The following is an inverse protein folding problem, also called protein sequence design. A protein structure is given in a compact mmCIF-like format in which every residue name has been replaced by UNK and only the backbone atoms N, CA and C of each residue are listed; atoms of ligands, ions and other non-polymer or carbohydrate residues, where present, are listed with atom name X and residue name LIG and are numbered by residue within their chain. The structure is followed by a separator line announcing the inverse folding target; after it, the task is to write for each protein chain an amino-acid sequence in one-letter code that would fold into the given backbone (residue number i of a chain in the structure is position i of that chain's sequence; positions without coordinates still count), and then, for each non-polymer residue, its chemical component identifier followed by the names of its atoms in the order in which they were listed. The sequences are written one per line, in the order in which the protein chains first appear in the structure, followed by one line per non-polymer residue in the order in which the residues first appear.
data_IF_114612970760
#
_entry.id   IF_114612970760
#
_cell.length_a   1.000
_cell.length_b   1.000
_cell.length_c   1.000
_cell.angle_alpha   90.00
_cell.angle_beta   90.00
_cell.angle_gamma   90.00
#
_symmetry.space_group_name_H-M   'P 1'
#
loop_
_entity.id
_entity.type
_entity.pdbx_description
1 polymer ?
#
# COMPACT_ATOMS: atom_id res chain seq x y z
N UNK A 1 3.12 3.59 37.00
CA UNK A 1 3.30 5.02 36.55
C UNK A 1 3.05 4.56 35.05
N UNK A 2 2.22 5.74 34.85
CA UNK A 2 1.63 5.58 33.05
C UNK A 2 1.95 6.73 32.36
N UNK A 3 2.84 5.53 31.34
CA UNK A 3 3.33 7.04 29.88
C UNK A 3 2.87 6.79 28.96
N UNK A 4 2.75 7.83 28.20
CA UNK A 4 2.69 7.57 26.61
C UNK A 4 3.74 8.15 25.54
N UNK A 5 4.29 7.70 25.23
CA UNK A 5 5.05 8.42 24.17
C UNK A 5 4.26 8.28 22.15
N UNK A 6 4.84 9.53 21.61
CA UNK A 6 3.72 9.73 20.61
C UNK A 6 5.23 10.15 19.65
N UNK A 7 4.94 10.22 18.40
CA UNK A 7 5.67 11.10 17.31
C UNK A 7 4.71 10.79 15.77
N UNK A 8 5.32 11.61 15.05
CA UNK A 8 4.61 12.14 13.90
C UNK A 8 5.49 11.82 12.68
N UNK A 9 5.17 11.71 11.51
CA UNK A 9 5.99 11.80 10.05
C UNK A 9 5.01 12.84 9.27
N UNK A 10 5.50 13.91 9.03
CA UNK A 10 4.82 14.45 8.00
C UNK A 10 5.55 14.41 6.52
N UNK A 11 4.83 13.86 5.44
CA UNK A 11 5.26 13.17 3.83
C UNK A 11 4.14 14.45 3.19
N UNK A 12 5.35 15.59 3.02
CA UNK A 12 4.41 16.02 1.72
C UNK A 12 3.76 15.74 0.53
N UNK A 13 2.95 15.94 0.42
CA UNK A 13 1.92 15.57 -0.69
C UNK A 13 1.12 14.01 -0.64
N UNK A 14 2.34 13.37 0.37
CA UNK A 14 1.39 11.96 0.98
C UNK A 14 0.59 12.34 1.79
N UNK A 15 0.11 11.10 2.69
CA UNK A 15 -0.61 10.47 3.74
C UNK A 15 0.38 10.49 5.10
N UNK A 16 0.42 11.12 6.31
CA UNK A 16 0.78 11.64 7.55
C UNK A 16 0.75 10.61 8.68
N UNK A 17 1.57 10.28 9.13
CA UNK A 17 0.98 9.23 10.51
C UNK A 17 1.40 9.35 11.71
N UNK A 18 1.17 8.86 12.59
CA UNK A 18 1.71 8.90 13.99
C UNK A 18 1.45 7.72 14.22
N UNK A 19 2.54 7.73 15.00
CA UNK A 19 3.24 6.70 16.05
C UNK A 19 2.86 6.62 17.66
N UNK A 20 2.22 5.83 18.04
CA UNK A 20 2.40 5.38 19.62
C UNK A 20 2.85 4.36 20.28
N UNK A 21 3.41 4.60 21.49
CA UNK A 21 3.73 3.35 22.61
C UNK A 21 3.17 3.88 24.03
N UNK A 22 2.96 2.82 24.42
CA UNK A 22 2.22 3.18 25.87
C UNK A 22 2.70 2.66 26.96
N UNK A 23 3.14 2.89 28.16
CA UNK A 23 3.97 2.17 28.88
C UNK A 23 3.35 2.22 30.03
N UNK A 24 3.19 0.94 31.23
CA UNK A 24 2.77 0.87 32.38
C UNK A 24 3.48 0.62 33.30
N UNK A 25 3.73 0.29 34.39
CA UNK A 25 4.92 0.38 35.38
C UNK A 25 6.39 -0.27 34.63
N UNK A 26 6.89 0.56 33.67
CA UNK A 26 7.86 0.01 32.86
C UNK A 26 7.74 -1.15 31.55
N UNK A 27 6.84 -1.51 31.91
CA UNK A 27 6.23 -2.86 30.78
C UNK A 27 5.44 -1.64 29.13
N UNK A 28 5.67 -2.13 28.19
CA UNK A 28 5.00 -1.60 27.08
C UNK A 28 3.64 -2.88 27.01
N UNK A 29 2.46 -2.08 27.41
CA UNK A 29 0.74 -2.49 27.06
C UNK A 29 0.68 -2.65 25.50
N UNK A 30 1.09 -1.55 25.00
CA UNK A 30 0.45 -1.23 23.69
C UNK A 30 1.34 -0.58 22.56
N UNK A 31 1.14 -0.51 21.42
CA UNK A 31 1.93 0.10 20.12
C UNK A 31 0.74 0.26 19.24
N UNK A 32 0.57 1.19 18.36
CA UNK A 32 -0.16 1.94 17.65
C UNK A 32 0.96 2.56 16.29
N UNK A 33 0.30 2.64 15.22
CA UNK A 33 0.31 3.59 14.03
C UNK A 33 -1.21 3.87 13.80
N UNK A 34 -1.35 5.58 13.15
CA UNK A 34 -3.18 5.41 12.96
C UNK A 34 -2.66 6.64 11.60
N UNK A 35 -3.38 6.58 10.88
CA UNK A 35 -3.05 7.67 9.22
C UNK A 35 -3.77 9.39 10.32
N UNK A 36 -2.90 10.01 9.60
CA UNK A 36 -3.72 11.53 10.53
C UNK A 36 -4.99 11.74 9.77
N UNK A 37 -5.90 11.69 10.00
CA UNK A 37 -7.65 11.77 8.98
C UNK A 37 -7.57 13.42 7.93
N UNK A 38 -6.80 14.66 8.99
CA UNK A 38 -6.92 15.57 7.78
C UNK A 38 -5.28 15.44 6.95
N UNK A 39 -5.58 16.71 5.95
CA UNK A 39 -3.87 16.87 5.32
C UNK A 39 -3.37 18.03 6.15
N UNK A 40 -2.18 17.44 7.16
CA UNK A 40 -1.54 18.70 7.87
C UNK A 40 -0.94 19.56 6.44
N UNK A 41 -1.01 20.89 7.33
CA UNK A 41 -0.10 21.51 6.30
C UNK A 41 1.04 21.70 6.68
N UNK A 42 1.66 21.15 7.65
CA UNK A 42 3.08 21.03 8.24
C UNK A 42 3.71 20.13 9.48
N UNK A 43 4.67 20.09 9.83
CA UNK A 43 5.34 19.35 10.58
C UNK A 43 4.67 18.93 12.30
N UNK A 44 4.07 20.66 12.82
CA UNK A 44 3.63 21.29 13.63
C UNK A 44 2.15 20.56 14.29
N UNK A 45 1.58 20.86 13.08
CA UNK A 45 0.14 20.26 12.81
C UNK A 45 0.20 18.41 13.01
N UNK A 46 0.98 17.96 12.68
CA UNK A 46 1.33 16.24 12.36
C UNK A 46 1.91 15.79 14.33
N UNK A 47 2.82 17.19 14.42
CA UNK A 47 3.11 16.56 15.95
C UNK A 47 1.40 16.78 17.17
N UNK A 48 0.93 18.02 16.67
CA UNK A 48 -0.06 17.98 17.67
C UNK A 48 -1.39 17.07 17.22
N UNK A 49 -1.22 16.55 16.25
CA UNK A 49 -2.64 15.25 15.99
C UNK A 49 -1.69 14.06 17.05
N UNK A 50 -0.59 13.85 16.72
CA UNK A 50 0.11 12.65 17.79
C UNK A 50 0.29 13.20 19.31
N UNK A 51 -0.10 14.12 19.61
CA UNK A 51 -0.02 14.58 21.05
C UNK A 51 -1.73 14.08 21.68
N UNK A 52 -2.38 14.88 20.59
CA UNK A 52 -3.91 14.69 20.60
C UNK A 52 -4.75 13.05 20.86
N UNK A 53 -3.95 12.52 19.99
CA UNK A 53 -4.20 11.21 19.92
C UNK A 53 -3.58 10.34 21.32
N UNK A 54 -2.33 10.79 22.11
CA UNK A 54 -1.76 10.06 22.50
C UNK A 54 -2.96 10.38 23.96
N UNK A 55 -3.72 11.78 24.00
CA UNK A 55 -4.30 12.27 25.06
C UNK A 55 -5.95 10.96 24.83
N UNK A 56 -5.77 10.65 24.18
CA UNK A 56 -7.07 9.58 23.13
C UNK A 56 -6.83 8.19 23.68
N UNK A 57 -5.25 7.90 23.59
CA UNK A 57 -5.01 6.53 24.45
C UNK A 57 -5.13 6.66 26.15
N UNK A 58 -4.57 7.72 26.41
CA UNK A 58 -3.92 7.83 27.99
C UNK A 58 -6.13 7.55 28.70
N UNK A 59 -6.96 7.82 27.72
CA UNK A 59 -8.86 7.59 28.28
C UNK A 59 -9.00 6.42 28.04
N UNK A 60 -8.25 5.60 26.81
CA UNK A 60 -8.28 4.63 26.49
C UNK A 60 -8.07 3.35 27.74
N UNK A 61 -6.41 3.41 27.98
CA UNK A 61 -5.75 2.53 28.76
C UNK A 61 -5.60 2.76 29.97
N UNK A 62 -6.20 4.31 30.40
CA UNK A 62 -6.06 4.28 32.18
C UNK A 62 -7.25 3.57 32.77
N UNK A 63 -6.38 2.65 33.94
CA UNK A 63 -6.82 1.81 34.85
C UNK A 63 -7.13 2.64 36.37
N UNK A 64 -7.52 3.94 36.60
CA UNK A 64 -7.87 4.49 37.22
C UNK A 64 -6.51 5.05 38.24
N UNK A 65 -5.28 4.71 36.76
CA UNK A 65 -3.98 6.33 37.08
C UNK A 65 -4.58 7.50 37.57
N UNK A 66 -3.83 8.15 38.50
CA UNK A 66 -4.25 9.57 38.83
C UNK A 66 -3.36 10.28 38.13
N UNK A 67 -1.97 9.71 37.80
CA UNK A 67 -1.12 11.17 37.19
C UNK A 67 -0.21 10.01 35.63
N UNK A 68 -0.14 10.81 34.97
CA UNK A 68 0.18 10.46 33.60
C UNK A 68 0.91 11.33 32.96
N UNK A 69 2.31 10.90 32.28
CA UNK A 69 3.20 11.50 31.39
C UNK A 69 3.22 11.16 29.68
N UNK A 70 2.71 12.35 28.93
CA UNK A 70 2.73 12.13 27.48
C UNK A 70 3.99 13.26 27.00
N UNK A 71 4.78 12.11 26.60
CA UNK A 71 5.98 12.59 25.83
C UNK A 71 5.95 12.91 24.54
N UNK A 72 6.78 13.53 23.48
CA UNK A 72 6.82 13.79 22.42
C UNK A 72 7.94 14.92 22.02
N UNK A 73 9.18 14.92 21.21
CA UNK A 73 9.93 15.32 20.89
C UNK A 73 10.00 16.81 20.07
N UNK A 74 8.80 17.51 19.94
CA UNK A 74 8.59 18.65 19.60
C UNK A 74 8.68 19.61 20.45
N UNK A 75 9.19 20.24 20.77
CA UNK A 75 9.26 21.31 21.84
C UNK A 75 7.83 22.62 21.78
N UNK A 76 7.49 22.65 20.55
CA UNK A 76 6.90 23.17 19.93
C UNK A 76 5.35 23.08 20.57
N UNK A 77 4.96 21.49 20.29
CA UNK A 77 3.69 21.04 20.35
C UNK A 77 3.54 20.44 21.72
N UNK A 78 4.76 20.81 22.67
CA UNK A 78 4.33 20.43 23.99
C UNK A 78 4.30 21.44 24.26
N UNK A 79 4.71 22.45 24.49
CA UNK A 79 4.51 23.91 24.81
C UNK A 79 2.85 24.13 24.51
N UNK A 80 2.18 23.74 23.46
CA UNK A 80 0.64 24.16 23.08
C UNK A 80 0.13 23.40 24.00
N UNK A 81 0.31 22.02 24.33
CA UNK A 81 -0.58 21.51 24.87
C UNK A 81 -0.42 21.39 26.70
N UNK A 82 0.74 21.92 26.86
CA UNK A 82 1.15 22.36 28.29
C UNK A 82 0.08 23.57 28.59
N UNK A 83 0.14 24.70 27.64
CA UNK A 83 -1.40 25.38 28.04
C UNK A 83 -2.21 25.23 28.05
N UNK A 84 -2.91 24.09 27.36
CA UNK A 84 -4.11 23.80 27.02
C UNK A 84 -4.65 22.53 27.92
N UNK A 85 -3.66 22.20 28.98
CA UNK A 85 -3.46 21.31 29.99
C UNK A 85 -4.62 21.31 31.06
N UNK A 86 -5.24 22.43 31.47
CA UNK A 86 -6.32 22.68 32.23
C UNK A 86 -7.91 22.30 31.32
N UNK A 87 -7.69 22.52 30.24
CA UNK A 87 -8.61 22.10 29.00
C UNK A 87 -8.88 20.72 28.95
N UNK A 88 -8.01 19.89 28.93
CA UNK A 88 -7.64 18.43 28.86
C UNK A 88 -8.05 17.70 29.36
N UNK A 89 -7.43 17.93 30.76
CA UNK A 89 -7.79 17.53 32.00
C UNK A 89 -9.78 17.82 32.55
N UNK A 90 -10.15 18.89 32.20
CA UNK A 90 -11.62 19.09 32.04
C UNK A 90 -12.60 17.91 32.11
N UNK A 91 -11.99 17.41 30.48
CA UNK A 91 -12.42 15.98 29.48
C UNK A 91 -12.07 14.82 30.32
N UNK A 92 -11.08 14.78 30.80
CA UNK A 92 -10.59 13.63 31.53
C UNK A 92 -10.31 13.58 32.91
N UNK A 93 -11.98 13.68 33.52
CA UNK A 93 -11.99 14.46 35.54
C UNK A 93 -11.23 13.27 36.46
N UNK A 94 -10.39 13.35 37.37
CA UNK A 94 -9.26 12.65 38.06
C UNK A 94 -8.07 12.24 37.43
N UNK A 95 -7.82 12.45 36.34
CA UNK A 95 -6.53 12.31 35.47
C UNK A 95 -5.89 13.88 35.72
N UNK A 96 -4.60 13.61 36.15
CA UNK A 96 -3.56 15.04 35.94
C UNK A 96 -2.46 14.28 34.97
N UNK A 97 -2.45 15.33 34.08
CA UNK A 97 -1.76 14.86 32.51
C UNK A 97 -0.12 15.43 32.68
N UNK A 98 0.85 15.32 32.50
CA UNK A 98 1.59 16.44 32.47
C UNK A 98 2.25 16.33 30.78
N UNK A 99 2.50 16.55 29.97
CA UNK A 99 3.02 16.76 28.61
C UNK A 99 4.41 16.97 28.90
N UNK A 100 5.28 16.20 28.36
CA UNK A 100 7.26 16.67 28.56
C UNK A 100 7.87 16.66 27.38
N UNK A 101 8.75 17.21 26.68
CA UNK A 101 9.68 16.84 26.00
C UNK A 101 10.24 15.72 26.31
N UNK A 102 10.81 15.08 25.49
CA UNK A 102 11.53 13.83 25.64
C UNK A 102 12.70 14.05 24.10
N UNK A 103 13.96 13.97 24.15
CA UNK A 103 14.90 13.68 23.25
C UNK A 103 14.37 11.94 21.90
N UNK A 104 14.43 12.22 21.10
CA UNK A 104 14.70 11.13 19.92
C UNK A 104 14.97 9.55 20.38
N UNK A 105 16.53 9.80 20.87
CA UNK A 105 16.99 8.91 21.24
C UNK A 105 16.62 7.96 22.11
N UNK A 106 15.83 8.48 23.12
CA UNK A 106 15.00 7.35 23.78
C UNK A 106 14.36 6.15 23.62
N UNK A 107 14.68 5.34 23.90
CA UNK A 107 13.74 3.94 22.85
C UNK A 107 12.60 3.85 23.18
N UNK A 108 11.83 4.29 24.11
CA UNK A 108 10.26 4.51 23.60
C UNK A 108 9.85 5.03 22.58
N UNK A 109 10.70 6.75 23.02
CA UNK A 109 10.46 7.36 21.69
C UNK A 109 10.96 7.44 20.61
N UNK A 110 12.16 6.74 20.13
CA UNK A 110 12.62 5.93 19.15
C UNK A 110 11.59 4.85 18.10
N UNK A 111 10.68 4.10 19.07
CA UNK A 111 9.87 3.21 18.87
C UNK A 111 8.47 3.70 18.17
N UNK A 112 8.12 5.60 19.07
CA UNK A 112 7.01 5.81 18.41
C UNK A 112 7.04 6.37 17.24
N UNK A 113 9.03 7.08 17.35
CA UNK A 113 9.18 7.69 15.75
C UNK A 113 9.46 6.16 14.63
N UNK A 114 9.42 5.63 14.75
CA UNK A 114 10.04 4.41 14.10
C UNK A 114 8.23 3.70 13.48
N UNK A 115 7.61 3.86 14.55
CA UNK A 115 5.60 3.60 14.13
C UNK A 115 5.04 4.42 13.36
N UNK A 116 5.58 5.66 13.13
CA UNK A 116 5.21 6.68 12.51
C UNK A 116 5.72 7.07 11.20
N UNK A 117 6.48 6.27 10.60
CA UNK A 117 7.59 5.90 9.76
C UNK A 117 7.31 4.49 9.28
N UNK A 118 7.38 3.60 9.92
CA UNK A 118 7.11 2.33 9.09
C UNK A 118 5.67 1.61 9.31
N UNK A 119 4.56 2.13 8.99
CA UNK A 119 3.73 1.96 8.33
C UNK A 119 3.40 0.90 7.18
N UNK A 120 3.52 -0.49 6.87
CA UNK A 120 2.79 -0.63 5.92
C UNK A 120 1.65 -0.59 5.66
N UNK A 121 1.01 0.38 4.91
CA UNK A 121 -0.23 0.68 4.37
C UNK A 121 -0.50 -0.24 3.25
N UNK A 122 -1.56 -1.10 3.77
CA UNK A 122 -2.13 -1.93 2.45
C UNK A 122 -3.56 -1.52 1.87
N UNK A 123 -2.83 -0.69 0.65
CA UNK A 123 -4.17 -0.15 -0.08
C UNK A 123 -5.21 -0.89 -0.38
N UNK A 124 -6.30 -0.76 0.49
CA UNK A 124 -7.63 -1.84 0.25
C UNK A 124 -8.44 -0.93 -0.67
N UNK A 125 -7.99 -0.24 -1.01
CA UNK A 125 -9.07 0.79 -2.17
C UNK A 125 -8.71 0.41 -3.91
N UNK A 126 -7.60 -0.68 -4.03
CA UNK A 126 -7.55 -1.07 -5.36
C UNK A 126 -8.30 -1.87 -5.31
N UNK A 127 -9.10 -1.55 -6.77
CA UNK A 127 -10.48 -2.87 -7.11
C UNK A 127 -9.31 -3.66 -7.37
N UNK A 128 -10.10 -5.01 -6.57
CA UNK A 128 -9.85 -6.50 -7.03
C UNK A 128 -10.55 -6.81 -7.57
N UNK A 129 -10.27 -7.78 -8.84
CA UNK A 129 -10.85 -8.76 -9.79
C UNK A 129 -10.82 -10.31 -9.26
N UNK A 130 -11.98 -11.11 -9.68
CA UNK A 130 -11.42 -12.39 -9.26
C UNK A 130 -10.79 -12.79 -10.21
N UNK A 131 -9.89 -13.68 -9.48
CA UNK A 131 -9.11 -14.41 -10.76
C UNK A 131 -9.39 -15.50 -11.12
N UNK A 132 -9.66 -16.20 -12.53
CA UNK A 132 -10.09 -17.45 -12.81
C UNK A 132 -8.79 -18.09 -13.58
N UNK A 133 -9.17 -19.83 -12.72
CA UNK A 133 -8.67 -20.32 -13.69
C UNK A 133 -8.83 -20.72 -14.95
N UNK A 134 -7.49 -20.57 -16.10
CA UNK A 134 -7.96 -20.82 -17.36
C UNK A 134 -7.71 -22.49 -17.69
N UNK A 135 -7.09 -23.19 -16.65
CA UNK A 135 -6.46 -24.80 -16.48
C UNK A 135 -8.30 -25.66 -16.89
N UNK A 136 -9.12 -24.85 -16.03
CA UNK A 136 -10.09 -26.12 -16.66
C UNK A 136 -11.32 -25.31 -17.52
N UNK A 137 -10.97 -24.08 -17.98
CA UNK A 137 -12.45 -23.22 -18.68
C UNK A 137 -12.12 -23.00 -20.06
N UNK A 138 -12.28 -24.31 -20.77
CA UNK A 138 -11.84 -24.22 -22.57
C UNK A 138 -12.72 -22.41 -23.32
N UNK A 139 -13.83 -22.43 -22.42
CA UNK A 139 -14.28 -20.89 -22.72
C UNK A 139 -13.32 -19.80 -23.08
N UNK A 140 -12.18 -19.58 -21.90
CA UNK A 140 -11.30 -18.56 -21.70
C UNK A 140 -10.84 -18.97 -22.74
N UNK A 141 -10.33 -20.38 -22.91
CA UNK A 141 -8.79 -21.06 -23.83
C UNK A 141 -9.60 -20.66 -25.36
N UNK A 142 -10.95 -21.01 -25.54
CA UNK A 142 -11.11 -20.65 -27.15
C UNK A 142 -11.83 -19.10 -27.82
N UNK A 143 -11.93 -18.23 -26.28
CA UNK A 143 -12.49 -16.89 -26.33
C UNK A 143 -11.09 -15.99 -26.92
N UNK A 144 -9.66 -17.03 -26.22
CA UNK A 144 -8.36 -16.38 -26.56
C UNK A 144 -8.09 -16.51 -27.93
N UNK A 145 -8.25 -17.85 -28.45
CA UNK A 145 -8.07 -18.08 -29.55
C UNK A 145 -8.82 -17.16 -30.76
N UNK A 146 -10.07 -17.89 -30.85
CA UNK A 146 -10.65 -17.26 -31.36
C UNK A 146 -11.10 -15.76 -32.25
N UNK A 147 -11.47 -15.28 -31.07
CA UNK A 147 -11.43 -13.69 -31.02
C UNK A 147 -10.06 -12.90 -30.99
N UNK A 148 -8.59 -13.88 -31.03
CA UNK A 148 -7.71 -12.47 -31.01
C UNK A 148 -7.58 -12.03 -30.49
N UNK A 149 -8.03 -12.51 -28.53
CA UNK A 149 -8.02 -11.51 -27.56
C UNK A 149 -6.34 -11.14 -26.99
N UNK A 150 -6.32 -9.35 -26.61
CA UNK A 150 -4.91 -9.04 -25.67
C UNK A 150 -5.18 -10.14 -24.66
N UNK A 151 -3.75 -10.49 -24.56
CA UNK A 151 -3.08 -11.34 -23.77
C UNK A 151 -2.41 -9.76 -22.67
N UNK A 152 -2.06 -9.39 -21.58
CA UNK A 152 -1.07 -8.66 -20.80
C UNK A 152 -0.58 -9.46 -20.20
N UNK A 153 0.75 -9.42 -19.69
CA UNK A 153 1.64 -9.84 -18.52
C UNK A 153 2.61 -9.33 -18.18
N UNK A 154 3.06 -9.39 -17.03
CA UNK A 154 4.82 -8.84 -16.59
C UNK A 154 5.67 -9.98 -16.11
N UNK A 155 6.72 -9.63 -17.74
CA UNK A 155 8.31 -10.20 -17.55
C UNK A 155 9.29 -9.29 -17.03
N UNK A 156 9.61 -10.43 -15.98
CA UNK A 156 11.40 -9.77 -15.21
C UNK A 156 12.45 -9.33 -16.09
N UNK A 157 12.85 -8.01 -15.95
CA UNK A 157 13.74 -7.82 -16.96
C UNK A 157 15.01 -8.09 -16.06
N UNK A 158 15.82 -9.10 -16.11
CA UNK A 158 17.35 -9.50 -15.69
C UNK A 158 18.54 -8.44 -15.47
N UNK A 159 18.36 -7.70 -16.75
CA UNK A 159 19.54 -6.87 -16.66
C UNK A 159 19.60 -5.41 -16.21
N UNK A 160 17.93 -5.40 -16.30
CA UNK A 160 17.95 -3.64 -15.56
C UNK A 160 17.23 -4.06 -14.08
N UNK A 161 17.41 -5.57 -13.64
CA UNK A 161 16.74 -5.29 -12.12
C UNK A 161 18.65 -5.56 -11.12
N UNK A 162 18.18 -4.40 -9.86
CA UNK A 162 19.30 -4.72 -8.61
C UNK A 162 18.97 -5.10 -7.42
N UNK A 163 19.89 -5.53 -6.90
CA UNK A 163 19.44 -5.71 -4.97
C UNK A 163 18.08 -4.61 -4.64
N UNK A 164 18.22 -3.68 -5.33
CA UNK A 164 17.35 -2.62 -4.43
C UNK A 164 16.12 -2.41 -5.61
N UNK A 165 16.13 -2.59 -6.90
CA UNK A 165 14.82 -2.33 -7.78
C UNK A 165 14.42 -4.08 -8.72
N UNK A 166 13.28 -3.97 -8.78
CA UNK A 166 12.96 -4.85 -9.43
C UNK A 166 12.16 -4.60 -11.06
N UNK A 167 12.76 -4.44 -12.00
CA UNK A 167 12.22 -3.70 -13.51
C UNK A 167 11.52 -4.87 -14.46
N UNK A 168 10.09 -4.45 -14.36
CA UNK A 168 8.96 -5.34 -15.32
C UNK A 168 9.12 -4.69 -16.38
N UNK A 169 8.91 -5.46 -17.63
CA UNK A 169 8.77 -5.43 -18.87
C UNK A 169 6.76 -5.60 -19.10
N UNK A 170 6.22 -4.54 -19.37
CA UNK A 170 4.64 -5.36 -19.39
C UNK A 170 4.90 -5.75 -20.73
N UNK A 171 4.42 -7.27 -21.09
CA UNK A 171 3.76 -7.63 -22.64
C UNK A 171 2.58 -7.77 -23.15
N UNK A 172 2.61 -7.44 -24.04
CA UNK A 172 0.70 -6.88 -24.65
C UNK A 172 0.78 -8.07 -26.20
N UNK A 173 0.24 -8.86 -25.79
CA UNK A 173 0.14 -9.79 -27.08
C UNK A 173 -1.13 -10.24 -27.85
N UNK A 174 -1.62 -11.39 -28.34
CA UNK A 174 -2.21 -11.96 -29.49
C UNK A 174 -1.88 -13.12 -29.10
N UNK A 175 -2.31 -14.06 -29.43
CA UNK A 175 -1.61 -15.69 -29.49
C UNK A 175 -0.75 -15.73 -30.47
N UNK A 176 -0.95 -14.81 -31.72
CA UNK A 176 0.05 -15.12 -32.68
C UNK A 176 1.37 -14.30 -32.97
N UNK A 177 1.31 -12.87 -31.95
CA UNK A 177 2.34 -12.31 -32.11
C UNK A 177 2.41 -10.96 -31.18
N UNK A 178 3.68 -10.77 -30.45
CA UNK A 178 3.56 -9.44 -29.50
C UNK A 178 3.57 -8.16 -30.24
N UNK A 179 2.62 -7.00 -29.94
CA UNK A 179 2.29 -6.29 -29.77
C UNK A 179 2.78 -4.86 -29.34
N UNK A 180 3.26 -5.05 -28.10
CA UNK A 180 3.77 -4.00 -27.17
C UNK A 180 4.78 -4.99 -26.47
N UNK A 181 6.15 -4.97 -26.23
CA UNK A 181 6.88 -4.96 -25.11
C UNK A 181 8.20 -3.53 -24.70
N UNK A 182 7.88 -2.63 -24.87
CA UNK A 182 8.31 -1.66 -24.98
C UNK A 182 8.40 -0.75 -23.65
N UNK A 183 7.85 -1.14 -23.11
CA UNK A 183 7.02 -0.39 -21.46
C UNK A 183 7.64 -1.03 -20.31
N UNK A 184 8.54 -0.51 -19.97
CA UNK A 184 9.04 -0.63 -18.42
C UNK A 184 8.81 -0.22 -17.44
N UNK A 185 8.58 -0.75 -16.07
CA UNK A 185 8.38 -0.23 -14.58
C UNK A 185 9.21 -0.52 -13.64
N UNK A 186 9.87 0.19 -13.25
CA UNK A 186 11.29 0.11 -12.26
C UNK A 186 10.85 0.43 -10.72
N UNK A 187 10.83 -0.90 -10.26
CA UNK A 187 10.34 -0.51 -8.54
C UNK A 187 11.10 -1.28 -7.91
N UNK A 188 10.82 -0.52 -6.42
CA UNK A 188 12.02 -0.70 -5.21
C UNK A 188 11.79 -1.93 -3.98
N UNK A 189 12.82 -2.81 -4.53
CA UNK A 189 12.55 -3.56 -3.75
C UNK A 189 12.56 -3.42 -1.92
N UNK A 190 11.77 -4.25 -1.39
CA UNK A 190 11.72 -4.31 -0.21
C UNK A 190 10.65 -3.75 0.93
N UNK A 191 9.27 -3.54 0.03
CA UNK A 191 8.18 -3.12 0.87
C UNK A 191 7.29 -3.52 0.75
N UNK A 192 6.69 -4.33 1.57
CA UNK A 192 4.69 -4.80 1.69
C UNK A 192 3.84 -3.71 0.78
N UNK A 193 3.41 -5.27 -0.13
CA UNK A 193 2.89 -4.07 -1.33
C UNK A 193 3.88 -3.44 -2.45
N UNK A 194 4.67 -3.88 -2.56
CA UNK A 194 5.50 -3.43 -3.46
C UNK A 194 5.25 -3.95 -5.19
N UNK A 195 4.56 -4.77 -5.12
CA UNK A 195 3.87 -5.58 -6.54
C UNK A 195 2.40 -4.82 -6.63
N UNK A 196 1.40 -4.47 -5.63
CA UNK A 196 0.42 -3.16 -5.89
C UNK A 196 0.74 -2.00 -5.91
N UNK A 197 1.95 -1.51 -5.77
CA UNK A 197 2.50 -0.38 -6.68
C UNK A 197 2.78 -0.62 -8.30
N UNK A 198 3.39 -1.29 -8.15
CA UNK A 198 3.47 -2.19 -9.56
C UNK A 198 2.33 -1.92 -10.56
N UNK A 199 1.88 -2.21 -9.98
CA UNK A 199 0.12 -2.42 -10.39
C UNK A 199 -0.97 -0.90 -10.76
N UNK A 200 -0.64 -0.03 -9.85
CA UNK A 200 -0.77 1.31 -9.45
C UNK A 200 0.09 2.05 -10.79
N UNK A 201 1.23 1.52 -10.84
CA UNK A 201 1.80 2.44 -11.75
C UNK A 201 1.13 2.37 -13.39
N UNK A 202 1.57 0.91 -13.40
CA UNK A 202 0.71 0.58 -14.74
C UNK A 202 -0.68 0.71 -15.67
N UNK A 203 -1.53 0.87 -13.80
CA UNK A 203 -2.99 1.12 -14.77
C UNK A 203 -2.89 2.73 -14.56
N UNK A 204 -1.96 3.75 -14.00
CA UNK A 204 -1.72 5.14 -14.06
C UNK A 204 -1.63 4.65 -15.93
N UNK A 205 -0.61 4.28 -16.50
CA UNK A 205 0.34 4.50 -17.69
C UNK A 205 -1.12 3.97 -18.39
N UNK A 206 -1.35 2.53 -18.81
CA UNK A 206 -2.82 2.45 -19.25
C UNK A 206 -3.70 3.05 -18.95
N UNK A 207 -4.11 4.02 -18.03
CA UNK A 207 -5.26 5.43 -18.34
C UNK A 207 -5.20 6.91 -18.80
N UNK A 208 -3.37 6.98 -19.24
CA UNK A 208 -3.32 8.07 -20.09
C UNK A 208 -3.66 8.20 -21.64
N UNK A 209 -4.30 9.15 -22.03
CA UNK A 209 -4.75 9.09 -23.85
C UNK A 209 -3.63 9.00 -24.57
N UNK A 210 -2.47 9.50 -24.39
CA UNK A 210 -1.40 9.54 -24.83
C UNK A 210 -0.92 7.87 -25.04
N UNK A 211 -0.48 7.23 -23.78
CA UNK A 211 -0.24 5.63 -24.26
C UNK A 211 -1.67 4.94 -24.55
N UNK A 212 -2.92 5.31 -24.65
CA UNK A 212 -3.39 4.09 -25.03
C UNK A 212 -3.83 4.94 -26.66
N UNK A 213 -3.56 5.96 -27.13
CA UNK A 213 -3.33 6.21 -28.66
C UNK A 213 -2.13 5.34 -29.02
N UNK A 214 -0.94 5.29 -28.66
CA UNK A 214 0.43 4.46 -29.13
C UNK A 214 -0.14 3.28 -28.87
N UNK A 215 -0.83 2.60 -28.12
CA UNK A 215 -1.35 0.98 -28.14
C UNK A 215 -2.30 0.53 -29.26
N UNK A 216 -2.90 1.51 -29.36
CA UNK A 216 -4.26 1.38 -30.05
C UNK A 216 -3.44 1.57 -31.87
N UNK A 217 -2.34 2.05 -32.08
CA UNK A 217 -2.03 2.03 -33.62
C UNK A 217 -1.12 0.93 -33.69
N UNK A 218 -0.35 0.15 -32.31
CA UNK A 218 0.28 -1.18 -32.31
C UNK A 218 -1.13 -1.97 -32.39
N UNK A 219 -2.29 -1.98 -32.49
CA UNK A 219 -3.80 -3.23 -32.59
C UNK A 219 -3.71 -3.58 -31.57
N UNK A 220 -3.06 -2.88 -30.45
CA UNK A 220 -3.97 -3.42 -28.72
C UNK A 220 -5.22 -2.79 -28.46
N UNK A 221 -6.45 -3.56 -28.17
CA UNK A 221 -7.45 -3.45 -27.29
C UNK A 221 -7.29 -4.08 -26.27
N UNK A 222 -7.97 -2.95 -24.80
CA UNK A 222 -7.53 -3.44 -23.51
C UNK A 222 -9.01 -3.92 -23.08
N UNK A 223 -10.23 -3.38 -24.29
CA UNK A 223 -11.16 -3.87 -23.48
C UNK A 223 -11.91 -5.18 -24.02
N UNK A 224 -12.43 -6.05 -23.18
CA UNK A 224 -12.43 -7.29 -23.30
C UNK A 224 -10.61 -8.30 -23.37
N UNK A 225 -10.08 -7.87 -22.76
CA UNK A 225 -8.10 -8.45 -22.74
C UNK A 225 -8.33 -8.97 -21.14
N UNK A 226 -6.90 -9.97 -21.99
CA UNK A 226 -7.16 -10.97 -20.30
C UNK A 226 -5.74 -10.58 -19.16
N UNK A 227 -6.03 -10.44 -18.49
CA UNK A 227 -4.46 -10.09 -17.36
C UNK A 227 -4.33 -11.33 -17.22
N UNK A 228 -2.90 -11.84 -17.28
CA UNK A 228 -2.24 -12.89 -17.00
C UNK A 228 -1.36 -12.59 -16.14
N UNK A 229 -1.87 -13.24 -14.31
CA UNK A 229 -0.76 -13.64 -13.77
C UNK A 229 0.16 -14.82 -13.56
N UNK A 230 1.25 -14.29 -13.71
CA UNK A 230 2.66 -14.76 -14.14
C UNK A 230 3.55 -15.22 -12.50
N UNK A 231 4.38 -16.09 -12.30
CA UNK A 231 5.35 -16.25 -11.08
C UNK A 231 5.52 -14.55 -10.28
N UNK A 232 5.95 -14.16 -11.57
CA UNK A 232 6.55 -12.82 -11.14
C UNK A 232 5.13 -11.60 -10.51
N UNK A 233 4.42 -12.01 -10.99
CA UNK A 233 3.22 -11.04 -10.37
C UNK A 233 2.48 -11.66 -9.40
N UNK A 234 2.48 -12.87 -9.22
CA UNK A 234 1.44 -13.66 -7.96
C UNK A 234 1.30 -13.00 -6.75
N UNK A 235 2.19 -12.11 -6.19
CA UNK A 235 2.08 -11.49 -4.84
C UNK A 235 1.01 -10.02 -5.21
N UNK A 236 0.52 -9.53 -6.59
CA UNK A 236 -0.71 -8.89 -6.43
C UNK A 236 -1.76 -9.55 -5.55
N UNK A 237 -1.80 -10.51 -5.93
CA UNK A 237 -3.07 -11.30 -4.79
C UNK A 237 -3.13 -10.94 -3.82
N UNK A 238 -4.22 -10.20 -3.03
CA UNK A 238 -4.57 -10.01 -1.82
C UNK A 238 -4.85 -11.39 -1.37
N UNK A 239 -6.02 -11.91 -1.41
CA UNK A 239 -6.74 -12.89 -0.61
C UNK A 239 -7.78 -14.01 -1.31
N UNK A 240 -8.34 -15.10 -1.35
CA UNK A 240 -9.59 -15.80 -1.58
C UNK A 240 -9.86 -15.53 -3.37
N UNK A 241 -8.46 -15.67 -4.05
CA UNK A 241 -9.34 -15.69 -5.23
C UNK A 241 -9.29 -14.06 -5.98
N UNK A 242 -8.38 -12.84 -4.90
CA UNK A 242 -8.68 -11.19 -5.81
C UNK A 242 -7.38 -11.07 -5.59
N UNK A 243 -7.67 -10.28 -7.09
CA UNK A 243 -6.09 -9.80 -6.81
C UNK A 243 -6.03 -8.32 -7.52
N UNK A 244 -5.08 -7.33 -7.44
CA UNK A 244 -5.13 -6.10 -7.97
C UNK A 244 -4.66 -6.48 -9.56
N UNK A 245 -5.87 -5.83 -10.24
CA UNK A 245 -5.57 -5.50 -11.86
C UNK A 245 -4.54 -4.37 -11.95
N UNK A 246 -4.10 -4.66 -13.16
CA UNK A 246 -3.14 -3.54 -13.75
C UNK A 246 -3.71 -2.54 -14.66
N UNK A 247 -4.88 -3.20 -15.38
CA UNK A 247 -5.89 -2.23 -15.60
C UNK A 247 -6.63 -1.07 -15.44
N UNK A 248 -7.37 -0.44 -15.87
CA UNK A 248 -8.02 0.70 -15.28
C UNK A 248 -9.45 -0.37 -14.98
N UNK A 249 -10.01 0.49 -14.04
CA UNK A 249 -11.52 -0.33 -13.40
C UNK A 249 -12.53 -0.13 -14.59
N UNK A 250 -12.30 0.94 -15.80
CA UNK A 250 -13.45 1.65 -16.04
C UNK A 250 -13.30 0.27 -17.83
N UNK A 251 -12.20 -0.52 -17.41
CA UNK A 251 -12.00 -1.02 -18.82
C UNK A 251 -12.74 -2.64 -18.80
N UNK A 252 -13.63 -3.30 -19.00
CA UNK A 252 -13.95 -4.27 -18.94
C UNK A 252 -12.50 -5.38 -19.06
N UNK A 253 -12.77 -6.14 -18.18
CA UNK A 253 -11.18 -7.04 -18.45
C UNK A 253 -11.54 -8.43 -17.66
N UNK A 254 -10.40 -9.72 -17.80
CA UNK A 254 -10.83 -10.79 -16.97
C UNK A 254 -9.07 -11.02 -16.49
N UNK A 255 -8.74 -11.76 -14.92
CA UNK A 255 -7.68 -11.77 -14.49
C UNK A 255 -8.26 -13.38 -14.61
N UNK A 256 -6.74 -13.93 -15.15
CA UNK A 256 -6.80 -15.36 -15.30
C UNK A 256 -5.46 -15.60 -14.87
N UNK A 257 -4.89 -16.90 -14.62
CA UNK A 257 -3.65 -17.41 -13.97
C UNK A 257 -4.17 -19.05 -13.87
N UNK A 258 -2.75 -19.96 -14.07
CA UNK A 258 -2.84 -21.24 -13.61
C UNK A 258 -2.43 -21.85 -12.61
N UNK A 259 -2.61 -22.35 -11.56
CA UNK A 259 -2.24 -22.61 -9.80
C UNK A 259 -0.95 -23.38 -10.22
N UNK A 260 -1.23 -24.17 -11.08
CA UNK A 260 0.71 -24.89 -11.11
C UNK A 260 1.85 -24.92 -12.16
N UNK A 261 0.88 -23.72 -12.85
CA UNK A 261 2.06 -23.32 -14.36
C UNK A 261 1.88 -22.01 -14.88
N UNK A 262 2.45 -21.07 -14.18
CA UNK A 262 1.96 -19.67 -14.32
C UNK A 262 2.79 -18.96 -15.40
N UNK A 263 3.02 -19.50 -16.60
CA UNK A 263 4.06 -19.87 -17.43
C UNK A 263 3.24 -18.63 -18.55
N UNK A 264 3.35 -18.02 -19.30
CA UNK A 264 2.87 -17.36 -20.77
C UNK A 264 2.83 -18.66 -21.63
N UNK A 265 3.89 -19.25 -21.63
CA UNK A 265 3.67 -20.40 -22.89
C UNK A 265 2.73 -21.58 -22.42
N UNK A 266 2.42 -22.09 -21.13
CA UNK A 266 1.37 -22.76 -20.81
C UNK A 266 -0.21 -22.20 -21.32
N UNK A 267 -0.29 -21.20 -21.21
CA UNK A 267 -1.49 -20.18 -21.70
C UNK A 267 -1.50 -20.39 -23.21
N UNK A 268 -0.61 -20.28 -23.90
CA UNK A 268 -0.37 -20.26 -25.58
C UNK A 268 -0.58 -21.54 -25.80
N UNK A 269 0.51 -22.32 -25.70
CA UNK A 269 0.28 -23.57 -25.46
C UNK A 269 -1.28 -24.44 -25.63
N UNK A 270 -1.63 -23.94 -24.58
CA UNK A 270 -3.28 -24.62 -24.75
C UNK A 270 -4.45 -24.11 -25.42
N UNK A 271 -4.38 -22.10 -25.40
CA UNK A 271 -5.28 -21.82 -26.25
C UNK A 271 -4.94 -22.55 -27.98
N UNK A 272 -3.57 -22.35 -28.29
CA UNK A 272 -3.45 -22.66 -29.52
C UNK A 272 -4.37 -24.24 -30.52
N UNK A 273 -4.91 -25.00 -29.07
CA UNK A 273 -6.10 -26.19 -29.41
C UNK A 273 -6.75 -25.62 -30.40
N UNK A 274 -7.30 -24.44 -29.68
CA UNK A 274 -8.92 -23.88 -30.19
C UNK A 274 -8.17 -22.96 -31.49
N UNK A 275 -7.44 -22.46 -32.12
CA UNK A 275 -7.47 -22.51 -33.26
C UNK A 275 -8.52 -23.04 -34.48
#
# INVERSE_FOLDING_TARGET
MFEVYCDSSFNEGEDSYIGCTVIRDGEQIHQSTTKIPDSPQNNLDCELAALNFAVTLTRIFSKGDQDVTIYNDSTEAVKVFQREKQEIEKKLPGLNINFEYIPREKVNQAIADSLSKKFPVFFLNVPTCEVESFSRREDILSDIAQNQRNILYLEKVEEKSTNKKTCYRLIIRTIDKILSDDRLYLIRKGGPGAQVKVAGEIRKDLSDPLVLSSLEAKGVRLENSYFLLTDETWGLRSTDNQTCSILPGSVRHRIICDEVDRSPQNLLRRAERFR
#
